data_IF_573078286851
#
_entry.id   IF_573078286851
#
_cell.length_a   1.000
_cell.length_b   1.000
_cell.length_c   1.000
_cell.angle_alpha   90.00
_cell.angle_beta   90.00
_cell.angle_gamma   90.00
#
_symmetry.space_group_name_H-M   'P 1'
#
loop_
_entity.id
_entity.type
_entity.pdbx_description
1 polymer ?
#
# COMPACT_ATOMS: atom_id res chain seq x y z
N UNK A 1 14.23 -7.17 8.65
CA UNK A 1 14.08 -7.77 6.91
C UNK A 1 13.05 -5.84 6.35
N UNK A 2 13.43 -5.35 6.23
CA UNK A 2 12.97 -4.48 5.27
C UNK A 2 11.51 -4.48 4.00
N UNK A 3 10.00 -5.00 4.55
CA UNK A 3 9.27 -5.13 3.62
C UNK A 3 8.18 -3.72 4.08
N UNK A 4 7.15 -3.79 3.13
CA UNK A 4 5.60 -3.42 3.37
C UNK A 4 5.05 -3.88 3.88
N UNK A 5 4.61 -3.49 5.27
CA UNK A 5 3.96 -3.81 6.71
C UNK A 5 2.69 -2.75 6.77
N UNK A 6 2.31 -1.71 6.88
CA UNK A 6 1.08 -1.08 6.99
C UNK A 6 1.12 -0.09 6.05
N UNK A 7 -0.35 0.18 5.76
CA UNK A 7 -0.77 1.29 4.80
C UNK A 7 -1.67 2.25 5.13
N UNK A 8 -1.98 3.23 4.51
CA UNK A 8 -2.52 4.13 4.85
C UNK A 8 -3.23 4.77 3.99
N UNK A 9 -4.63 5.16 3.77
CA UNK A 9 -5.86 5.66 2.70
C UNK A 9 -5.42 7.18 3.14
N UNK A 10 -4.81 7.86 2.19
CA UNK A 10 -4.77 8.74 2.02
C UNK A 10 -6.13 9.83 1.31
N UNK A 11 -6.86 10.58 2.11
CA UNK A 11 -8.35 10.21 1.61
C UNK A 11 -8.99 12.04 1.54
N UNK A 12 -9.71 12.02 0.24
CA UNK A 12 -10.45 13.53 0.66
C UNK A 12 -11.62 13.50 1.12
N UNK A 13 -12.31 12.15 1.46
CA UNK A 13 -13.46 12.02 2.46
C UNK A 13 -13.34 10.91 3.36
N UNK A 14 -13.10 11.09 4.22
CA UNK A 14 -12.65 10.62 5.77
C UNK A 14 -14.09 8.97 5.69
N UNK A 15 -15.19 10.30 5.88
CA UNK A 15 -16.50 9.47 6.50
C UNK A 15 -16.98 8.16 5.74
N UNK A 16 -16.71 8.46 4.31
CA UNK A 16 -17.14 7.56 3.14
C UNK A 16 -16.05 6.56 2.68
N UNK A 17 -14.85 7.30 2.91
CA UNK A 17 -13.91 6.08 2.77
C UNK A 17 -13.88 5.13 3.82
N UNK A 18 -13.68 5.89 5.19
CA UNK A 18 -14.07 4.89 6.69
C UNK A 18 -15.06 3.73 6.02
N UNK A 19 -16.59 4.04 6.31
CA UNK A 19 -17.66 3.42 5.77
C UNK A 19 -17.66 2.60 4.59
N UNK A 20 -16.82 2.66 3.46
CA UNK A 20 -16.98 1.73 2.58
C UNK A 20 -15.97 0.59 2.77
N UNK A 21 -14.76 0.68 3.27
CA UNK A 21 -13.64 -0.04 3.55
C UNK A 21 -14.66 -1.04 5.23
N UNK A 22 -14.70 -0.48 6.25
CA UNK A 22 -15.10 -1.19 6.72
C UNK A 22 -16.51 -1.82 6.69
N UNK A 23 -17.38 -1.62 5.78
CA UNK A 23 -18.47 -2.27 5.16
C UNK A 23 -18.11 -3.06 4.14
N UNK A 24 -17.01 -2.80 3.14
CA UNK A 24 -16.63 -3.81 2.16
C UNK A 24 -16.04 -4.92 2.30
N UNK A 25 -15.30 -4.88 3.23
CA UNK A 25 -14.40 -5.93 4.26
C UNK A 25 -14.57 -6.54 5.45
N UNK A 26 -15.81 -6.49 5.94
CA UNK A 26 -16.92 -7.12 7.29
C UNK A 26 -15.36 -6.41 8.25
N UNK A 27 -14.67 -5.13 7.96
CA UNK A 27 -13.87 -5.05 9.40
C UNK A 27 -14.30 -3.74 10.29
N UNK A 28 -13.65 -4.12 11.48
CA UNK A 28 -14.00 -3.08 12.30
C UNK A 28 -13.45 -1.38 12.15
N UNK A 29 -13.98 -0.59 12.89
CA UNK A 29 -13.21 1.21 12.81
C UNK A 29 -12.71 1.26 14.01
N UNK A 30 -11.54 1.63 14.77
CA UNK A 30 -10.95 2.17 15.44
C UNK A 30 -10.53 3.03 15.88
N UNK A 31 -10.61 3.88 16.63
CA UNK A 31 -10.13 5.39 16.52
C UNK A 31 -9.07 5.80 17.62
N UNK A 32 -7.58 5.83 16.90
CA UNK A 32 -6.98 6.07 18.47
C UNK A 32 -6.76 8.06 18.26
N UNK A 33 -6.80 8.55 19.53
CA UNK A 33 -6.46 9.62 19.45
C UNK A 33 -4.69 10.37 19.88
N UNK A 34 -4.32 10.92 18.79
CA UNK A 34 -3.08 11.19 18.67
C UNK A 34 -2.55 12.78 18.76
N UNK A 35 -2.60 13.11 19.77
CA UNK A 35 -2.13 14.60 20.17
C UNK A 35 -3.34 15.14 19.35
N UNK A 36 -3.61 15.96 18.59
CA UNK A 36 -4.55 17.17 17.91
C UNK A 36 -5.30 16.06 17.00
N UNK A 37 -5.26 15.19 16.63
CA UNK A 37 -6.34 14.33 15.17
C UNK A 37 -6.08 13.52 15.73
N UNK A 38 -7.97 12.58 15.47
CA UNK A 38 -8.15 11.60 15.29
C UNK A 38 -7.65 10.83 14.46
N UNK A 39 -7.27 9.33 15.02
CA UNK A 39 -6.47 8.53 13.19
C UNK A 39 -7.16 7.17 13.58
N UNK A 40 -8.66 7.15 12.85
CA UNK A 40 -9.05 5.99 12.21
C UNK A 40 -8.34 4.87 11.92
N UNK A 41 -8.37 3.43 11.96
CA UNK A 41 -8.06 2.23 11.43
C UNK A 41 -8.81 1.68 11.67
N UNK A 42 -8.57 0.64 9.77
CA UNK A 42 -9.38 -0.77 10.21
C UNK A 42 -9.07 -1.43 11.19
N UNK A 43 -9.91 -2.42 12.01
CA UNK A 43 -9.67 -3.57 12.62
C UNK A 43 -9.72 -4.43 12.43
N UNK A 44 -9.15 -5.55 12.69
CA UNK A 44 -9.82 -7.42 12.62
C UNK A 44 -9.20 -8.09 13.96
N UNK A 45 -10.19 -8.38 14.75
CA UNK A 45 -9.98 -8.98 16.20
C UNK A 45 -9.64 -7.92 16.63
N UNK A 46 -8.38 -8.25 17.80
CA UNK A 46 -7.48 -7.44 18.08
C UNK A 46 -6.45 -6.56 17.39
N UNK A 47 -6.23 -6.45 16.49
CA UNK A 47 -5.22 -6.02 15.43
C UNK A 47 -5.67 -4.74 14.75
N UNK A 48 -5.21 -3.69 14.65
CA UNK A 48 -5.37 -2.72 13.41
C UNK A 48 -4.24 -2.68 12.30
N UNK A 49 -4.94 -2.82 11.34
CA UNK A 49 -4.00 -2.97 9.60
C UNK A 49 -3.76 -2.13 8.78
N UNK A 50 -4.94 -0.88 9.00
CA UNK A 50 -4.57 0.32 7.77
C UNK A 50 -5.19 1.46 8.73
N UNK A 51 -4.19 2.50 8.22
CA UNK A 51 -5.34 4.33 8.88
C UNK A 51 -5.58 4.82 7.68
N UNK A 52 -6.28 5.48 7.96
CA UNK A 52 -6.92 6.67 7.41
C UNK A 52 -6.35 7.81 7.75
N UNK A 53 -5.74 8.54 6.62
CA UNK A 53 -5.41 10.34 6.67
C UNK A 53 -6.02 11.26 5.89
N UNK A 54 -6.60 12.55 6.27
CA UNK A 54 -7.16 13.47 5.70
C UNK A 54 -6.10 14.32 4.20
N UNK A 55 -6.42 13.93 3.02
CA UNK A 55 -5.76 14.41 2.08
C UNK A 55 -5.70 16.05 2.36
N UNK A 56 -4.85 16.64 2.91
CA UNK A 56 -4.53 18.21 2.78
C UNK A 56 -4.14 19.13 1.73
N UNK A 57 -3.29 18.18 0.36
CA UNK A 57 -2.94 18.63 -0.87
C UNK A 57 -3.84 18.91 -1.57
N UNK A 58 -4.16 20.23 -2.09
CA UNK A 58 -5.59 20.27 -3.68
C UNK A 58 -5.13 19.76 -4.74
N UNK A 59 -5.86 19.23 -5.14
CA UNK A 59 -5.20 18.56 -6.86
C UNK A 59 -5.13 17.02 -6.49
N UNK A 60 -4.59 16.75 -5.44
CA UNK A 60 -4.00 15.70 -5.05
C UNK A 60 -5.52 14.29 -4.62
N UNK A 61 -5.23 12.99 -5.66
CA UNK A 61 -6.28 12.37 -5.52
C UNK A 61 -6.08 11.40 -4.13
N UNK A 62 -7.65 10.73 -3.76
CA UNK A 62 -7.19 9.78 -2.46
C UNK A 62 -5.90 8.64 -3.16
N UNK A 63 -5.32 8.28 -2.49
CA UNK A 63 -4.41 6.84 -2.83
C UNK A 63 -4.23 6.15 -1.84
N UNK A 64 -3.96 4.45 -1.70
CA UNK A 64 -3.04 4.03 -0.84
C UNK A 64 -1.87 3.97 -0.86
N UNK A 65 -1.45 4.12 0.33
CA UNK A 65 -0.06 5.00 1.01
C UNK A 65 0.97 3.62 1.62
N UNK A 66 1.66 3.03 1.08
CA UNK A 66 2.38 1.97 1.73
C UNK A 66 3.78 2.46 2.45
N UNK A 67 3.80 1.32 3.35
CA UNK A 67 4.75 2.07 4.77
C UNK A 67 5.83 0.71 4.41
N UNK A 68 7.32 0.94 4.74
CA UNK A 68 8.52 0.20 4.45
C UNK A 68 8.39 -0.19 6.33
N UNK A 69 9.04 -1.00 6.63
CA UNK A 69 9.65 -1.41 7.39
C UNK A 69 10.96 -1.35 7.85
N UNK A 70 11.31 -0.32 8.44
CA UNK A 70 12.98 -0.55 8.79
C UNK A 70 13.10 -0.02 10.51
N UNK A 71 14.68 -0.51 10.61
CA UNK A 71 15.17 -0.38 11.83
C UNK A 71 15.53 0.85 12.42
N UNK A 72 15.40 1.55 11.44
CA UNK A 72 16.44 2.89 11.78
C UNK A 72 15.99 4.12 10.36
N UNK A 73 14.41 4.56 10.68
CA UNK A 73 14.32 5.78 10.21
C UNK A 73 14.86 6.88 9.20
N UNK A 74 15.57 7.88 9.70
CA UNK A 74 16.84 8.36 9.88
C UNK A 74 17.41 7.68 8.69
N UNK A 75 18.08 7.05 8.51
CA UNK A 75 18.93 5.86 7.81
C UNK A 75 18.70 5.82 7.02
N UNK A 76 17.87 5.12 6.80
CA UNK A 76 16.64 4.62 5.48
C UNK A 76 15.93 6.11 4.95
N UNK A 77 15.84 7.11 5.75
CA UNK A 77 15.47 8.54 4.63
C UNK A 77 16.80 9.23 3.78
N UNK A 78 18.02 9.07 4.58
CA UNK A 78 19.01 9.24 3.97
C UNK A 78 19.71 8.48 2.94
N UNK A 79 19.64 7.47 3.35
CA UNK A 79 19.66 6.07 1.97
C UNK A 79 19.19 6.39 0.39
N UNK A 80 17.74 6.36 0.70
CA UNK A 80 16.24 6.82 -0.28
C UNK A 80 17.19 8.19 -0.84
N UNK A 81 17.38 9.34 -0.10
CA UNK A 81 17.39 10.42 -0.83
C UNK A 81 19.38 10.37 -1.55
N UNK A 82 19.56 9.45 -0.53
CA UNK A 82 20.74 9.39 -1.60
C UNK A 82 20.65 8.73 -3.69
N UNK A 83 19.94 8.20 -3.16
CA UNK A 83 19.48 7.69 -4.22
C UNK A 83 18.19 8.25 -4.92
N UNK A 84 17.92 9.46 -4.73
CA UNK A 84 17.08 10.56 -5.31
C UNK A 84 15.54 10.35 -5.20
N UNK A 85 15.38 9.89 -4.04
CA UNK A 85 14.02 10.32 -3.22
C UNK A 85 14.25 11.70 -3.05
N UNK A 86 12.69 12.17 -3.16
CA UNK A 86 11.99 13.52 -2.18
C UNK A 86 11.51 12.77 -0.83
N UNK A 87 11.76 13.84 0.31
CA UNK A 87 11.43 13.67 1.15
C UNK A 87 9.92 14.89 1.56
N UNK A 88 8.86 14.29 1.75
CA UNK A 88 7.89 15.05 1.76
C UNK A 88 7.46 15.48 3.16
N UNK A 89 7.81 14.96 4.32
CA UNK A 89 7.09 14.36 5.46
C UNK A 89 8.40 13.69 6.65
N UNK A 90 8.28 14.15 7.64
CA UNK A 90 9.40 13.48 8.87
C UNK A 90 10.61 13.09 8.31
N UNK A 91 11.64 12.95 9.31
CA UNK A 91 11.57 12.12 10.20
C UNK A 91 10.74 12.77 11.40
N UNK A 92 9.24 11.57 11.72
CA UNK A 92 8.49 12.08 12.91
C UNK A 92 8.20 11.14 13.59
N UNK A 93 8.47 11.66 15.21
CA UNK A 93 8.23 10.82 16.07
C UNK A 93 6.56 10.63 16.55
N UNK A 94 5.74 9.47 16.65
CA UNK A 94 4.69 9.98 17.41
C UNK A 94 4.77 8.38 18.56
N UNK A 95 5.21 9.22 19.57
CA UNK A 95 5.68 8.86 21.28
C UNK A 95 4.27 7.77 22.20
N UNK A 96 3.21 8.10 21.95
CA UNK A 96 2.03 7.76 22.01
C UNK A 96 1.81 5.71 21.43
N UNK A 97 2.77 5.74 19.94
CA UNK A 97 2.31 4.17 19.67
C UNK A 97 3.46 3.93 19.51
N UNK A 98 4.66 4.26 19.83
CA UNK A 98 6.09 4.16 20.02
C UNK A 98 6.24 3.71 18.08
N UNK A 99 6.32 4.65 17.46
CA UNK A 99 6.53 5.02 16.34
C UNK A 99 7.11 5.97 15.98
N UNK A 100 7.94 5.58 15.11
CA UNK A 100 8.76 6.77 13.98
C UNK A 100 8.34 6.57 12.60
N UNK A 101 8.53 7.71 11.99
CA UNK A 101 7.81 7.49 10.39
C UNK A 101 8.57 8.82 9.21
N UNK A 102 8.94 8.50 8.41
CA UNK A 102 8.71 9.30 7.02
C UNK A 102 8.14 8.85 6.07
N UNK A 103 7.31 10.01 5.37
CA UNK A 103 6.81 9.96 3.80
C UNK A 103 8.08 10.78 2.69
N UNK A 104 7.70 9.75 1.81
CA UNK A 104 8.67 10.01 0.50
C UNK A 104 8.05 9.72 -0.83
N UNK A 105 8.75 10.65 -1.63
CA UNK A 105 8.36 9.53 -3.32
C UNK A 105 9.90 9.00 -3.62
N UNK A 106 9.36 8.02 -4.73
CA UNK A 106 11.05 7.54 -5.29
C UNK A 106 11.28 8.36 -6.79
N UNK A 107 12.24 8.55 -7.50
CA UNK A 107 12.76 8.88 -8.45
C UNK A 107 11.51 9.22 -9.02
N UNK A 108 10.70 8.41 -9.68
CA UNK A 108 9.59 8.13 -10.22
C UNK A 108 8.41 8.73 -9.77
N UNK A 109 8.50 9.17 -8.57
CA UNK A 109 7.13 9.89 -7.70
C UNK A 109 6.50 9.16 -7.25
N UNK A 110 6.38 7.88 -7.36
CA UNK A 110 5.81 6.70 -6.61
C UNK A 110 5.91 7.15 -4.82
N UNK A 111 4.75 7.24 -4.61
CA UNK A 111 5.03 7.76 -3.06
C UNK A 111 4.89 7.03 -2.35
N UNK A 112 5.49 6.41 -0.97
CA UNK A 112 5.59 5.61 -0.08
C UNK A 112 6.48 6.20 1.74
N UNK A 113 6.20 5.37 2.44
CA UNK A 113 6.70 5.59 3.53
C UNK A 113 7.48 4.61 4.14
N UNK A 114 8.49 5.27 4.94
CA UNK A 114 9.67 4.52 5.72
C UNK A 114 8.90 4.57 7.06
N UNK A 115 8.96 3.18 8.38
CA UNK A 115 8.55 3.32 9.50
C UNK A 115 8.81 2.13 10.12
N UNK A 116 9.59 2.87 11.41
CA UNK A 116 10.09 1.62 12.59
C UNK A 116 9.04 1.52 13.92
N UNK A 117 8.42 0.97 13.56
CA UNK A 117 7.47 0.27 14.61
C UNK A 117 7.60 -0.79 15.89
N UNK A 118 7.42 -0.82 16.93
CA UNK A 118 7.43 -1.90 18.18
C UNK A 118 7.24 -2.49 18.32
N UNK A 119 5.61 -3.03 17.24
CA UNK A 119 5.42 -4.12 17.00
C UNK A 119 5.36 -4.82 16.08
N UNK A 120 5.06 -5.89 16.04
CA UNK A 120 5.25 -7.27 14.98
C UNK A 120 3.92 -6.54 13.86
N UNK A 121 4.24 -6.63 12.72
CA UNK A 121 3.38 -6.38 11.34
C UNK A 121 1.71 -7.14 11.51
N UNK A 122 0.48 -6.60 11.25
CA UNK A 122 -0.55 -7.42 10.99
C UNK A 122 -0.51 -8.16 10.09
N UNK A 123 -1.36 -9.04 9.90
CA UNK A 123 -1.10 -9.77 8.64
C UNK A 123 -2.72 -10.27 8.42
N UNK A 124 -3.09 -11.20 6.82
CA UNK A 124 -4.22 -11.64 6.86
C UNK A 124 -5.10 -10.35 6.46
N UNK A 125 -5.19 -9.07 5.85
CA UNK A 125 -5.95 -8.21 5.15
C UNK A 125 -5.63 -7.97 4.14
N UNK A 126 -4.18 -7.62 4.33
CA UNK A 126 -3.31 -7.38 2.69
C UNK A 126 -3.07 -8.64 2.15
N UNK A 127 -3.02 -8.81 0.94
CA UNK A 127 -2.39 -9.62 0.30
C UNK A 127 -1.03 -9.36 -0.78
N UNK A 128 -0.82 -8.41 -1.19
CA UNK A 128 0.17 -8.03 -1.67
C UNK A 128 0.03 -6.96 -2.31
N UNK A 129 1.44 -5.90 -2.42
CA UNK A 129 1.40 -4.80 -3.14
C UNK A 129 2.08 -4.74 -4.10
N UNK A 130 1.61 -3.81 -5.19
CA UNK A 130 2.59 -3.56 -6.81
C UNK A 130 2.91 -2.52 -7.03
N UNK A 131 4.14 -1.97 -7.18
CA UNK A 131 4.86 -1.28 -7.80
C UNK A 131 4.51 -1.09 -9.58
N UNK A 132 3.70 0.01 -10.46
CA UNK A 132 3.57 -0.33 -11.35
C UNK A 132 4.40 1.27 -11.88
N UNK A 133 5.92 1.15 -12.87
CA UNK A 133 6.82 1.61 -13.29
C UNK A 133 6.92 2.25 -14.26
N UNK A 134 6.77 3.47 -14.54
CA UNK A 134 7.15 3.45 -16.11
C UNK A 134 8.69 3.42 -16.38
N UNK A 135 9.63 3.04 -15.37
CA UNK A 135 10.80 2.92 -15.55
C UNK A 135 11.22 1.41 -14.92
N UNK A 136 10.66 -0.11 -14.90
CA UNK A 136 10.97 -0.37 -13.88
C UNK A 136 12.15 -1.10 -13.75
N UNK A 137 13.42 -1.29 -14.02
CA UNK A 137 14.84 -1.09 -13.86
C UNK A 137 15.50 -0.37 -12.98
N UNK A 138 14.91 1.05 -13.28
CA UNK A 138 15.10 2.12 -12.48
C UNK A 138 14.67 1.93 -11.13
N UNK A 139 13.25 1.70 -11.22
CA UNK A 139 12.61 1.60 -9.71
C UNK A 139 13.51 0.18 -8.96
N UNK A 140 13.88 -0.98 -9.23
CA UNK A 140 14.46 -2.07 -9.22
C UNK A 140 15.75 -1.23 -8.45
N UNK A 141 16.81 -0.49 -9.28
CA UNK A 141 17.82 0.00 -8.50
C UNK A 141 17.80 0.83 -7.62
N UNK A 142 16.99 1.57 -7.61
CA UNK A 142 16.41 2.40 -6.36
C UNK A 142 15.66 2.01 -5.10
N UNK A 143 15.27 0.50 -4.89
CA UNK A 143 14.56 0.25 -4.06
C UNK A 143 15.85 -0.57 -3.35
N UNK A 144 16.08 -1.54 -4.66
CA UNK A 144 17.56 -2.72 -3.99
C UNK A 144 18.54 -1.62 -3.53
N UNK A 145 19.04 0.10 -4.13
CA UNK A 145 20.19 0.61 -3.13
C UNK A 145 19.52 1.20 -2.04
N UNK A 146 18.01 1.52 -1.90
CA UNK A 146 18.21 2.47 -0.39
C UNK A 146 17.41 1.31 0.54
N UNK A 147 16.77 -0.06 0.27
CA UNK A 147 16.51 -1.14 1.19
C UNK A 147 16.98 -2.75 0.88
N UNK A 148 17.99 -2.78 0.65
CA UNK A 148 18.32 -3.97 0.17
C UNK A 148 17.70 -4.84 -0.44
N UNK A 149 16.85 -4.25 -1.23
CA UNK A 149 15.75 -5.60 -1.98
C UNK A 149 16.21 -6.26 -3.37
N UNK A 150 16.24 -7.00 -3.29
CA UNK A 150 16.41 -7.90 -4.87
C UNK A 150 14.78 -8.14 -5.71
N UNK A 151 15.24 -8.06 -6.81
CA UNK A 151 14.13 -8.47 -7.90
C UNK A 151 14.46 -9.52 -8.62
N UNK A 152 13.03 -10.52 -8.56
CA UNK A 152 13.46 -11.46 -9.52
C UNK A 152 12.12 -11.80 -10.78
N UNK A 153 12.48 -12.65 -11.66
CA UNK A 153 11.56 -12.73 -12.76
C UNK A 153 10.18 -13.93 -12.36
N UNK A 154 9.03 -13.28 -12.50
CA UNK A 154 7.56 -14.13 -11.91
C UNK A 154 7.42 -14.65 -13.87
N UNK A 155 6.99 -13.81 -14.64
CA UNK A 155 6.61 -13.82 -15.61
C UNK A 155 7.22 -12.98 -16.24
N UNK A 156 6.76 -12.68 -17.64
CA UNK A 156 7.24 -11.81 -18.75
C UNK A 156 6.81 -10.33 -18.27
N UNK A 157 7.50 -9.28 -18.10
CA UNK A 157 7.16 -8.08 -17.97
C UNK A 157 6.83 -8.70 -16.19
N UNK A 158 6.97 -9.02 -15.77
CA UNK A 158 6.32 -9.25 -13.72
C UNK A 158 7.75 -9.48 -13.49
N UNK A 159 8.33 -9.14 -11.95
CA UNK A 159 8.78 -9.30 -11.43
C UNK A 159 8.50 -9.35 -10.02
N UNK A 160 9.14 -9.91 -8.36
CA UNK A 160 8.62 -9.72 -7.64
C UNK A 160 9.98 -9.51 -6.77
N UNK A 161 9.65 -8.05 -6.02
CA UNK A 161 10.71 -7.79 -4.87
C UNK A 161 10.67 -8.91 -3.77
N UNK A 162 11.96 -9.25 -3.21
CA UNK A 162 12.26 -9.51 -1.67
C UNK A 162 13.12 -9.13 -1.24
N UNK A 163 13.23 -9.25 0.42
CA UNK A 163 14.10 -8.78 1.35
C UNK A 163 15.51 -9.72 2.02
N UNK A 164 15.72 -11.20 0.87
CA UNK A 164 16.13 -11.71 1.29
C UNK A 164 15.23 -13.31 1.89
N UNK A 165 14.10 -13.32 1.72
CA UNK A 165 12.96 -14.24 1.86
C UNK A 165 11.98 -14.44 0.95
N UNK A 166 11.00 -15.12 1.21
CA UNK A 166 9.89 -14.81 0.45
C UNK A 166 9.05 -13.41 -0.03
N UNK A 167 9.08 -13.40 -1.53
CA UNK A 167 8.41 -12.19 -2.15
C UNK A 167 7.23 -11.77 -1.45
N UNK A 168 6.98 -10.31 -1.26
CA UNK A 168 6.43 -9.43 -0.71
C UNK A 168 5.29 -8.51 -1.66
N UNK A 169 6.05 -8.15 -2.77
CA UNK A 169 5.45 -7.28 -3.91
C UNK A 169 5.95 -7.60 -4.94
N UNK A 170 5.52 -6.85 -5.98
CA UNK A 170 5.18 -7.05 -7.51
C UNK A 170 6.29 -5.75 -7.77
N UNK A 171 6.68 -6.05 -9.21
CA UNK A 171 6.85 -4.59 -9.82
C UNK A 171 6.97 -4.65 -11.53
N UNK A 172 6.18 -4.01 -11.96
CA UNK A 172 5.57 -4.31 -13.85
C UNK A 172 5.97 -2.90 -14.44
N UNK A 173 5.94 -2.65 -15.48
CA UNK A 173 6.02 -1.76 -16.66
C UNK A 173 4.48 -0.97 -16.07
N UNK A 174 4.25 0.06 -16.17
CA UNK A 174 3.33 1.04 -16.01
C UNK A 174 2.38 1.18 -17.38
N UNK A 175 0.94 0.72 -18.21
CA UNK A 175 1.20 0.58 -19.08
C UNK A 175 -0.29 1.36 -19.24
N UNK A 176 -0.89 2.17 -18.50
CA UNK A 176 -1.88 3.18 -18.82
C UNK A 176 -1.18 4.50 -19.27
N UNK A 177 0.01 4.88 -19.45
CA UNK A 177 0.72 5.99 -19.90
C UNK A 177 1.14 7.33 -18.70
N UNK A 178 0.95 6.61 -17.96
CA UNK A 178 1.23 7.26 -16.69
C UNK A 178 2.43 7.49 -16.48
N UNK A 179 3.33 8.96 -16.32
CA UNK A 179 5.03 9.45 -16.47
C UNK A 179 4.92 9.16 -14.86
N UNK A 180 4.04 8.85 -13.78
CA UNK A 180 4.47 8.84 -12.68
C UNK A 180 4.20 7.37 -12.10
N UNK A 181 5.31 6.60 -11.28
CA UNK A 181 4.85 5.30 -10.80
C UNK A 181 3.86 5.78 -9.46
N UNK A 182 3.12 4.44 -9.22
CA UNK A 182 2.15 4.50 -8.05
C UNK A 182 2.62 2.51 -7.65
N UNK A 183 2.17 3.17 -6.40
CA UNK A 183 1.86 1.54 -5.50
C UNK A 183 0.45 0.93 -5.71
N UNK A 184 0.16 -0.32 -6.27
CA UNK A 184 -1.06 -0.78 -5.96
C UNK A 184 -1.33 -1.50 -5.20
N UNK A 185 -1.92 -0.95 -3.78
CA UNK A 185 -2.13 -2.38 -2.35
C UNK A 185 -3.77 -3.51 -2.78
N UNK A 186 -3.23 -4.84 -2.64
CA UNK A 186 -4.52 -5.60 -2.90
C UNK A 186 -4.57 -6.29 -1.22
N UNK A 187 -6.32 -6.09 -1.47
CA UNK A 187 -6.68 -6.98 -0.03
C UNK A 187 -6.94 -7.92 -0.19
N UNK A 188 -6.84 -9.33 0.83
CA UNK A 188 -7.37 -10.19 0.80
C UNK A 188 -8.62 -10.59 1.07
N UNK A 189 -9.30 -11.81 -0.02
CA UNK A 189 -10.31 -12.20 0.28
C UNK A 189 -10.77 -13.54 0.12
N UNK A 190 -12.14 -13.73 0.48
CA UNK A 190 -12.43 -15.64 0.34
C UNK A 190 -13.15 -15.38 -1.76
N UNK A 191 -13.71 -14.47 -1.56
CA UNK A 191 -14.70 -14.26 -3.20
C UNK A 191 -14.21 -13.44 -4.00
N UNK A 192 -13.39 -13.21 -4.37
CA UNK A 192 -12.99 -11.66 -5.62
C UNK A 192 -14.53 -11.59 -6.03
N UNK A 193 -15.36 -12.20 -6.76
CA UNK A 193 -16.58 -12.38 -7.50
C UNK A 193 -17.77 -11.47 -6.72
N UNK A 194 -17.42 -12.25 -5.43
CA UNK A 194 -18.89 -11.20 -4.29
C UNK A 194 -18.02 -9.96 -3.65
N UNK A 195 -17.07 -9.63 -3.90
CA UNK A 195 -16.60 -8.44 -3.02
C UNK A 195 -16.49 -7.55 -4.35
N UNK A 196 -16.41 -8.01 -5.65
CA UNK A 196 -16.69 -6.94 -6.76
C UNK A 196 -18.42 -6.36 -6.91
N UNK A 197 -19.16 -7.61 -6.64
CA UNK A 197 -20.47 -7.21 -6.53
C UNK A 197 -20.99 -6.12 -5.94
N UNK A 198 -20.47 -6.29 -4.53
CA UNK A 198 -20.57 -5.86 -3.05
C UNK A 198 -20.06 -4.19 -2.95
N UNK A 199 -18.61 -3.85 -3.80
CA UNK A 199 -18.17 -3.15 -3.79
C UNK A 199 -18.70 -2.14 -4.70
N UNK A 200 -19.19 -2.65 -6.36
CA UNK A 200 -20.13 -1.82 -6.63
C UNK A 200 -21.21 -1.36 -6.43
N UNK A 201 -22.46 -2.31 -5.53
CA UNK A 201 -23.13 -1.61 -4.84
C UNK A 201 -23.11 -0.58 -3.48
N UNK A 202 -21.88 -0.38 -3.21
CA UNK A 202 -20.91 0.79 -2.57
C UNK A 202 -20.49 1.83 -3.12
N UNK A 203 -20.94 1.73 -4.54
CA UNK A 203 -20.17 3.30 -5.35
C UNK A 203 -18.48 2.88 -5.61
N UNK A 204 -17.97 1.82 -6.22
CA UNK A 204 -16.87 1.60 -6.00
C UNK A 204 -17.05 1.83 -7.73
N UNK A 205 -15.43 1.95 -8.31
CA UNK A 205 -15.61 1.95 -9.82
C UNK A 205 -14.74 0.48 -10.13
N UNK A 206 -14.50 0.11 -11.66
CA UNK A 206 -13.73 -1.05 -11.80
C UNK A 206 -13.31 -0.72 -12.97
N UNK A 207 -12.15 -0.80 -12.84
CA UNK A 207 -10.47 -0.65 -12.96
C UNK A 207 -10.15 -1.87 -14.15
N UNK A 208 -9.86 -2.99 -13.34
CA UNK A 208 -9.65 -4.52 -13.96
C UNK A 208 -11.09 -5.34 -13.58
N UNK A 209 -11.90 -6.09 -14.20
CA UNK A 209 -13.26 -7.00 -13.83
C UNK A 209 -12.24 -8.50 -13.43
N UNK A 210 -12.56 -9.23 -12.78
CA UNK A 210 -12.09 -10.44 -11.90
C UNK A 210 -11.47 -11.28 -13.27
N UNK A 211 -10.15 -11.46 -13.11
CA UNK A 211 -9.46 -12.51 -13.77
C UNK A 211 -8.86 -13.59 -12.58
N UNK A 212 -7.95 -14.69 -13.80
CA UNK A 212 -8.07 -15.65 -12.82
C UNK A 212 -6.27 -16.05 -13.25
N UNK A 213 -5.33 -15.93 -12.70
CA UNK A 213 -3.94 -16.56 -13.18
C UNK A 213 -3.73 -17.69 -12.79
N UNK A 214 -3.07 -18.17 -13.20
CA UNK A 214 -3.06 -20.18 -12.77
C UNK A 214 -1.35 -19.53 -11.95
N UNK A 215 -1.95 -20.38 -10.62
CA UNK A 215 -0.96 -20.56 -9.12
C UNK A 215 -1.15 -19.07 -8.71
N UNK A 216 -1.71 -18.23 -9.13
CA UNK A 216 -1.64 -16.50 -8.33
C UNK A 216 -2.80 -17.06 -7.59
N UNK A 217 -3.97 -16.89 -8.27
CA UNK A 217 -5.76 -16.85 -8.06
C UNK A 217 -6.44 -16.19 -8.43
N UNK A 218 -7.00 -15.26 -8.10
CA UNK A 218 -8.51 -14.34 -8.70
C UNK A 218 -7.96 -13.53 -8.07
N UNK A 219 -8.42 -12.49 -9.21
CA UNK A 219 -8.32 -10.74 -8.75
C UNK A 219 -8.76 -9.90 -9.53
N UNK A 220 -9.14 -8.40 -9.17
CA UNK A 220 -9.48 -7.76 -9.85
C UNK A 220 -9.13 -6.41 -9.14
N UNK A 221 -8.83 -5.41 -9.79
CA UNK A 221 -8.86 -3.55 -9.71
C UNK A 221 -10.12 -3.04 -9.73
N UNK A 222 -9.91 -1.99 -8.66
CA UNK A 222 -11.06 -1.56 -8.67
C UNK A 222 -10.38 0.18 -7.99
N UNK A 223 -11.87 1.03 -8.00
CA UNK A 223 -11.34 2.45 -7.43
C UNK A 223 -12.71 2.56 -6.54
N UNK A 224 -11.87 3.14 -5.10
CA UNK A 224 -13.17 3.27 -4.50
C UNK A 224 -14.06 4.71 -4.49
N UNK A 225 -15.23 5.33 -3.87
CA UNK A 225 -15.71 6.14 -4.07
C UNK A 225 -15.12 7.29 -3.80
N UNK A 226 -14.13 7.43 -3.25
CA UNK A 226 -13.08 9.06 -3.18
C UNK A 226 -12.17 8.75 -4.53
N UNK A 227 -12.07 7.95 -5.22
CA UNK A 227 -11.26 7.51 -6.64
C UNK A 227 -10.07 6.39 -6.26
N UNK A 228 -9.42 6.29 -4.90
CA UNK A 228 -8.19 6.19 -4.57
C UNK A 228 -8.51 4.36 -5.54
N UNK A 229 -7.77 4.47 -6.32
CA UNK A 229 -7.65 2.39 -6.57
C UNK A 229 -6.87 1.44 -5.65
N UNK A 230 -7.63 0.43 -5.64
CA UNK A 230 -6.91 -0.52 -4.93
C UNK A 230 -7.30 -2.15 -5.50
N UNK A 231 -6.51 -3.14 -5.63
CA UNK A 231 -6.45 -5.01 -5.69
C UNK A 231 -7.58 -5.54 -4.32
N UNK A 232 -8.01 -6.65 -5.10
CA UNK A 232 -8.77 -7.33 -4.44
C UNK A 232 -8.17 -8.97 -4.66
N UNK A 233 -7.98 -10.09 -4.10
CA UNK A 233 -7.29 -10.71 -4.27
C UNK A 233 -7.54 -12.04 -3.57
N UNK A 234 -7.84 -13.15 -3.93
CA UNK A 234 -8.33 -14.38 -3.46
C UNK A 234 -7.38 -15.29 -4.26
N UNK A 235 -6.77 -15.84 -3.13
CA UNK A 235 -5.69 -16.85 -3.38
C UNK A 235 -6.23 -18.37 -4.08
N UNK A 236 -5.34 -18.37 -4.79
CA UNK A 236 -5.61 -20.02 -5.58
C UNK A 236 -5.76 -21.03 -4.22
N UNK A 237 -6.63 -22.31 -4.16
CA UNK A 237 -6.91 -23.48 -3.74
C UNK A 237 -5.74 -23.74 -3.88
N UNK A 238 -4.91 -24.76 -2.63
CA UNK A 238 -4.14 -25.57 -2.81
C UNK A 238 -4.69 -27.44 -3.53
#
# INVERSE_FOLDING_TARGET
>A
MSAITWHELITTDMEGATGFYTELLGLELETAETGDFEYPMLKKGDRTHAGFVKQLMEGVPSHWYPYVAVEDVDGAVDAARAKGAALYTGPTEVPEASLRFACLGDPQRASFGVMSWGQEPPTGVFAWDELHAPEPDAAARFYGGAFGWADEPFVEEYRMFNAGGDPFAGLMQERGGSRVAYWLTYFAVDDTDAIVAKAMELGAGVILPPESMENVGRYAVLTDPTGAAFGIHQTASS
#
